data_IF_507690930197
#
_entry.id   IF_507690930197
#
_cell.length_a   1.000
_cell.length_b   1.000
_cell.length_c   1.000
_cell.angle_alpha   90.00
_cell.angle_beta   90.00
_cell.angle_gamma   90.00
#
_symmetry.space_group_name_H-M   'P 1'
#
loop_
_entity.id
_entity.type
_entity.pdbx_description
1 polymer ?
#
# COMPACT_ATOMS: atom_id res chain seq x y z
N UNK A 1 -11.19 26.99 11.84
CA UNK A 1 -11.92 26.09 10.71
C UNK A 1 -11.02 25.88 9.92
N UNK A 2 -10.71 25.21 9.39
CA UNK A 2 -10.12 24.62 8.05
C UNK A 2 -10.52 23.46 7.23
N UNK A 3 -10.28 24.09 5.96
CA UNK A 3 -10.98 22.91 4.84
C UNK A 3 -10.34 22.92 3.48
N UNK A 4 -10.59 21.87 2.86
CA UNK A 4 -10.44 22.53 1.00
C UNK A 4 -11.04 21.70 0.72
N UNK A 5 -10.97 21.86 -1.08
CA UNK A 5 -11.73 21.42 -2.29
C UNK A 5 -10.98 21.05 -3.20
N UNK A 6 -11.13 19.97 -3.76
CA UNK A 6 -10.56 19.66 -4.82
C UNK A 6 -11.05 19.14 -5.81
N UNK A 7 -9.94 19.55 -7.28
CA UNK A 7 -10.75 18.89 -8.66
C UNK A 7 -9.74 17.70 -9.29
N UNK A 8 -9.73 17.12 -10.23
CA UNK A 8 -8.44 16.28 -11.10
C UNK A 8 -9.72 15.96 -12.24
N UNK A 9 -8.91 15.43 -12.96
CA UNK A 9 -9.38 15.11 -14.45
C UNK A 9 -8.13 14.31 -14.70
N UNK A 10 -7.81 13.16 -15.22
CA UNK A 10 -7.47 12.07 -16.04
C UNK A 10 -7.94 11.29 -17.10
N UNK A 11 -7.20 11.67 -18.04
CA UNK A 11 -7.76 10.08 -19.17
C UNK A 11 -6.38 9.77 -19.84
N UNK A 12 -7.00 8.72 -20.01
CA UNK A 12 -5.40 7.52 -20.47
C UNK A 12 -5.79 7.11 -22.04
N UNK A 13 -5.11 6.33 -22.55
CA UNK A 13 -5.39 5.36 -23.76
C UNK A 13 -4.27 4.59 -24.07
N UNK A 14 -4.39 3.55 -23.60
CA UNK A 14 -3.52 2.05 -23.45
C UNK A 14 -3.81 1.32 -24.81
N UNK A 15 -2.35 0.68 -25.41
CA UNK A 15 -2.53 0.30 -26.76
C UNK A 15 -1.50 -0.94 -26.32
N UNK A 16 -1.86 -2.31 -26.08
CA UNK A 16 -0.81 -3.77 -25.87
C UNK A 16 -0.55 -3.69 -26.88
N UNK A 17 0.97 -4.35 -27.39
CA UNK A 17 1.67 -4.79 -28.27
C UNK A 17 1.86 -6.02 -28.03
N UNK A 18 1.80 -7.59 -28.14
CA UNK A 18 2.34 -8.86 -27.75
C UNK A 18 2.93 -8.91 -28.83
N UNK A 19 3.74 -9.97 -28.48
CA UNK A 19 4.60 -11.00 -29.66
C UNK A 19 5.45 -10.28 -30.20
N UNK A 20 6.15 -8.87 -29.75
CA UNK A 20 7.48 -8.73 -30.70
C UNK A 20 8.83 -8.51 -29.46
N UNK A 21 8.84 -9.82 -28.89
CA UNK A 21 9.80 -10.46 -28.56
C UNK A 21 11.17 -10.96 -29.04
N UNK A 22 11.88 -11.10 -29.03
CA UNK A 22 13.11 -12.02 -29.85
C UNK A 22 12.39 -13.58 -29.45
N UNK A 23 11.99 -14.00 -30.78
CA UNK A 23 11.79 -15.38 -31.28
C UNK A 23 9.96 -15.67 -30.80
N UNK A 24 9.05 -14.50 -31.22
CA UNK A 24 7.89 -14.71 -30.70
C UNK A 24 7.46 -14.26 -31.97
N UNK A 25 5.74 -14.41 -32.25
CA UNK A 25 5.08 -13.99 -32.84
C UNK A 25 4.19 -12.80 -33.10
N UNK A 26 4.01 -11.88 -33.25
CA UNK A 26 2.84 -11.11 -32.76
C UNK A 26 1.39 -11.54 -33.00
N UNK A 27 0.89 -11.39 -31.62
CA UNK A 27 -0.26 -11.34 -31.76
C UNK A 27 -1.27 -11.15 -32.45
N UNK A 28 -2.31 -11.39 -33.03
CA UNK A 28 -3.30 -10.90 -34.17
C UNK A 28 -4.14 -10.15 -33.23
N UNK A 29 -4.66 -10.51 -31.66
CA UNK A 29 -5.40 -9.61 -30.75
C UNK A 29 -4.80 -8.56 -30.26
N UNK A 30 -4.76 -7.43 -30.57
CA UNK A 30 -4.25 -6.27 -29.91
C UNK A 30 -5.41 -5.54 -29.28
N UNK A 31 -5.11 -5.70 -27.35
CA UNK A 31 -5.87 -5.04 -26.50
C UNK A 31 -5.82 -3.40 -26.63
N UNK A 32 -6.76 -2.68 -26.75
CA UNK A 32 -6.61 -1.02 -26.60
C UNK A 32 -7.47 -0.33 -25.76
N UNK A 33 -7.42 0.33 -25.08
CA UNK A 33 -8.36 0.97 -24.70
C UNK A 33 -8.11 2.54 -23.87
N UNK A 34 -9.57 3.50 -24.37
CA UNK A 34 -9.44 4.89 -23.66
C UNK A 34 -10.15 4.72 -22.07
N UNK A 35 -9.43 5.36 -21.43
CA UNK A 35 -10.00 5.48 -20.15
C UNK A 35 -10.19 7.14 -19.56
N UNK A 36 -11.01 7.32 -18.35
CA UNK A 36 -11.18 8.58 -18.11
C UNK A 36 -11.59 8.29 -16.74
N UNK A 37 -11.24 9.29 -15.97
CA UNK A 37 -11.23 9.77 -14.37
C UNK A 37 -11.52 11.04 -14.01
N UNK A 38 -12.70 11.38 -13.44
CA UNK A 38 -12.79 12.90 -12.52
C UNK A 38 -13.12 12.76 -11.36
N UNK A 39 -12.62 13.86 -10.58
CA UNK A 39 -13.04 13.31 -9.31
C UNK A 39 -12.89 14.61 -8.06
N UNK A 40 -14.25 15.09 -7.40
CA UNK A 40 -14.52 16.11 -6.64
C UNK A 40 -14.20 15.69 -5.05
N UNK A 41 -13.30 16.33 -4.33
CA UNK A 41 -13.60 16.38 -2.97
C UNK A 41 -12.95 17.32 -1.96
N UNK A 42 -14.49 17.66 -1.14
CA UNK A 42 -14.56 18.75 -0.05
C UNK A 42 -14.55 18.12 1.39
N UNK A 43 -14.09 18.96 2.37
CA UNK A 43 -13.80 18.80 3.59
C UNK A 43 -13.88 19.97 4.12
N UNK A 44 -14.46 20.07 5.49
CA UNK A 44 -14.19 21.23 6.18
C UNK A 44 -14.29 20.86 7.83
N UNK A 45 -13.32 21.10 8.69
CA UNK A 45 -13.00 20.80 9.75
C UNK A 45 -13.10 21.77 10.83
N UNK A 46 -14.15 22.03 11.86
CA UNK A 46 -14.03 22.76 12.98
C UNK A 46 -14.25 22.50 14.88
N UNK A 47 -13.57 22.94 15.01
CA UNK A 47 -13.56 23.17 16.46
C UNK A 47 -14.72 23.39 17.01
N UNK A 48 -15.80 22.83 17.98
CA UNK A 48 -16.88 23.18 18.06
C UNK A 48 -16.98 23.60 19.43
N UNK A 49 -15.87 23.42 20.82
CA UNK A 49 -15.86 23.13 21.78
C UNK A 49 -14.26 22.45 22.30
N UNK A 50 -14.09 23.15 23.44
CA UNK A 50 -12.35 22.58 23.66
C UNK A 50 -12.20 21.53 23.31
N UNK A 51 -10.77 20.68 22.92
CA UNK A 51 -10.00 19.56 22.51
C UNK A 51 -10.96 18.86 21.66
N UNK A 52 -12.35 19.22 21.12
CA UNK A 52 -13.04 18.81 19.73
C UNK A 52 -12.83 19.15 18.46
N UNK A 53 -12.43 18.03 17.83
CA UNK A 53 -12.71 18.52 15.94
C UNK A 53 -13.74 17.59 15.50
N UNK A 54 -14.48 18.46 14.64
CA UNK A 54 -15.56 17.51 13.84
C UNK A 54 -15.27 17.82 12.37
N UNK A 55 -15.18 17.18 11.37
CA UNK A 55 -14.84 16.89 10.09
C UNK A 55 -15.50 16.56 9.47
N UNK A 56 -16.58 17.07 8.52
CA UNK A 56 -17.61 16.73 7.27
C UNK A 56 -16.94 16.73 6.07
N UNK A 57 -16.86 15.54 5.14
CA UNK A 57 -16.78 15.51 4.14
C UNK A 57 -17.26 15.05 3.12
N UNK A 58 -17.04 15.43 1.52
CA UNK A 58 -17.79 14.31 0.61
C UNK A 58 -16.94 14.38 -0.64
N UNK A 59 -17.09 13.38 -1.24
CA UNK A 59 -16.24 12.78 -2.23
C UNK A 59 -17.26 12.34 -3.44
N UNK A 60 -16.70 12.70 -4.67
CA UNK A 60 -17.84 12.39 -5.90
C UNK A 60 -16.40 11.79 -6.94
N UNK A 61 -16.70 10.79 -7.62
CA UNK A 61 -16.06 9.98 -8.50
C UNK A 61 -16.73 9.40 -9.59
N UNK A 62 -16.03 10.20 -10.56
CA UNK A 62 -17.25 9.51 -12.16
C UNK A 62 -15.66 8.96 -13.23
N UNK A 63 -15.80 7.80 -13.11
CA UNK A 63 -14.52 7.00 -14.15
C UNK A 63 -15.14 5.88 -14.93
N UNK A 64 -14.30 5.52 -16.53
CA UNK A 64 -14.80 4.30 -16.86
C UNK A 64 -14.18 4.68 -18.38
N UNK A 65 -14.57 3.91 -19.32
CA UNK A 65 -13.75 3.68 -20.97
C UNK A 65 -14.40 2.86 -21.59
N UNK A 66 -13.77 2.60 -22.79
CA UNK A 66 -13.88 1.85 -23.69
C UNK A 66 -12.77 1.34 -24.02
N UNK A 67 -13.30 -0.32 -24.10
CA UNK A 67 -12.03 -1.54 -24.06
C UNK A 67 -11.96 -2.25 -25.74
N UNK A 68 -11.44 -2.37 -26.32
CA UNK A 68 -11.49 -3.42 -27.22
C UNK A 68 -10.21 -4.26 -27.91
N UNK A 69 -10.72 -5.18 -28.93
CA UNK A 69 -9.45 -5.57 -29.50
C UNK A 69 -10.21 -5.00 -31.00
N UNK A 70 -8.41 -4.84 -31.29
CA UNK A 70 -7.84 -4.57 -32.43
C UNK A 70 -7.19 -6.25 -33.54
N UNK A 71 -8.02 -6.58 -34.60
CA UNK A 71 -7.17 -7.88 -35.27
C UNK A 71 -6.75 -7.67 -36.41
N UNK A 72 -5.59 -7.88 -36.24
CA UNK A 72 -4.41 -7.43 -37.16
C UNK A 72 -4.72 -8.08 -38.71
N UNK A 73 -5.38 -9.19 -38.48
CA UNK A 73 -5.19 -10.08 -40.00
C UNK A 73 -6.51 -9.52 -40.75
N UNK A 74 -7.53 -8.92 -40.43
CA UNK A 74 -8.43 -8.87 -41.45
C UNK A 74 -8.92 -6.84 -40.72
N UNK A 75 -8.32 -6.48 -39.93
CA UNK A 75 -8.68 -5.07 -39.35
C UNK A 75 -9.89 -4.52 -38.63
N UNK A 76 -10.66 -5.59 -38.07
CA UNK A 76 -11.70 -5.12 -37.37
C UNK A 76 -11.40 -4.73 -36.06
N UNK A 77 -12.40 -4.67 -35.32
CA UNK A 77 -12.76 -4.34 -34.06
C UNK A 77 -13.66 -4.87 -33.12
N UNK A 78 -13.82 -5.23 -32.41
CA UNK A 78 -14.42 -5.61 -31.22
C UNK A 78 -14.48 -5.47 -29.71
N UNK A 79 -15.50 -4.94 -29.30
CA UNK A 79 -15.45 -4.67 -28.05
C UNK A 79 -16.05 -5.15 -27.06
N UNK A 80 -15.30 -5.22 -26.34
CA UNK A 80 -15.14 -5.98 -25.04
C UNK A 80 -15.49 -5.14 -23.93
N UNK A 81 -15.90 -4.27 -23.60
CA UNK A 81 -16.08 -3.48 -22.95
C UNK A 81 -16.55 -1.84 -22.65
N UNK A 82 -17.73 -1.04 -22.68
CA UNK A 82 -17.83 0.51 -22.78
C UNK A 82 -18.47 0.54 -21.70
N UNK A 83 -17.96 0.76 -20.30
CA UNK A 83 -18.61 1.30 -18.55
C UNK A 83 -18.48 2.74 -18.56
N UNK A 84 -18.81 3.60 -17.46
CA UNK A 84 -18.88 4.46 -16.93
C UNK A 84 -19.80 3.58 -15.05
N UNK A 85 -19.16 4.23 -14.55
CA UNK A 85 -19.58 4.33 -13.13
C UNK A 85 -19.34 5.10 -12.50
N UNK A 86 -20.27 6.20 -11.25
CA UNK A 86 -20.17 6.82 -10.65
C UNK A 86 -20.05 6.28 -8.60
N UNK A 87 -19.46 6.99 -8.24
CA UNK A 87 -18.96 7.11 -6.38
C UNK A 87 -19.42 7.76 -5.88
N UNK A 88 -19.68 7.63 -4.84
CA UNK A 88 -20.87 9.17 -4.13
C UNK A 88 -20.42 8.52 -2.60
N UNK A 89 -19.59 9.94 -2.16
CA UNK A 89 -19.40 9.26 -0.44
C UNK A 89 -19.54 10.86 0.56
N UNK A 90 -20.01 10.19 1.69
CA UNK A 90 -20.14 11.06 2.79
C UNK A 90 -19.47 10.63 3.75
N UNK A 91 -18.62 11.75 4.46
CA UNK A 91 -18.47 11.21 6.10
C UNK A 91 -17.95 12.41 6.96
N UNK A 92 -17.85 11.21 8.16
CA UNK A 92 -18.28 12.40 9.55
C UNK A 92 -17.43 12.26 10.00
N UNK A 93 -16.36 12.98 10.81
CA UNK A 93 -14.78 12.09 11.57
C UNK A 93 -15.00 13.35 12.99
N UNK A 94 -15.40 12.41 14.23
CA UNK A 94 -15.37 13.26 15.39
C UNK A 94 -13.84 12.48 16.39
N UNK A 95 -12.93 13.93 16.59
CA UNK A 95 -12.28 13.82 17.55
C UNK A 95 -12.45 14.95 19.42
N UNK A 96 -12.26 14.35 19.90
CA UNK A 96 -12.41 14.54 21.61
C UNK A 96 -10.62 14.05 22.18
N UNK A 97 -10.13 14.98 22.58
CA UNK A 97 -9.17 15.35 23.85
C UNK A 97 -9.97 15.85 25.30
N UNK A 98 -9.74 14.70 26.14
CA UNK A 98 -10.57 14.84 27.13
C UNK A 98 -9.36 14.65 28.40
N UNK A 99 -9.14 16.21 28.61
CA UNK A 99 -7.69 16.43 29.50
C UNK A 99 -6.15 16.44 28.62
N UNK A 100 -5.33 15.50 29.46
CA UNK A 100 -4.18 15.63 28.63
C UNK A 100 -3.87 14.25 28.59
N UNK A 101 -4.77 13.16 29.27
CA UNK A 101 -4.45 12.13 28.96
C UNK A 101 -5.20 10.49 28.35
N UNK A 102 -6.41 11.49 27.55
CA UNK A 102 -7.19 10.41 26.67
C UNK A 102 -7.69 11.14 25.19
N UNK A 103 -7.78 10.97 24.26
CA UNK A 103 -8.02 10.97 23.15
C UNK A 103 -9.03 9.72 22.32
N UNK A 104 -10.48 10.75 22.25
CA UNK A 104 -11.53 9.63 21.70
C UNK A 104 -11.49 9.74 19.81
N UNK A 105 -11.66 8.70 19.15
CA UNK A 105 -11.85 9.36 17.64
C UNK A 105 -13.03 8.44 17.40
N UNK A 106 -13.66 8.71 16.44
CA UNK A 106 -15.15 8.30 15.83
C UNK A 106 -14.83 8.73 14.52
N UNK A 107 -15.83 7.41 13.65
CA UNK A 107 -15.97 8.11 12.45
C UNK A 107 -16.65 7.26 11.60
N UNK A 108 -17.83 8.14 10.45
CA UNK A 108 -18.23 6.89 9.74
C UNK A 108 -18.43 7.29 7.94
N UNK A 109 -18.20 6.76 7.07
CA UNK A 109 -18.23 7.00 5.85
C UNK A 109 -19.13 6.22 4.92
N UNK A 110 -20.24 6.87 4.79
CA UNK A 110 -21.39 5.99 3.43
C UNK A 110 -20.48 6.59 1.95
N UNK A 111 -20.66 5.04 1.31
CA UNK A 111 -19.96 5.33 -0.05
C UNK A 111 -20.65 4.50 -0.94
N UNK A 112 -21.61 5.15 -2.09
CA UNK A 112 -22.36 4.51 -2.90
C UNK A 112 -22.20 4.17 -4.47
N UNK A 113 -21.95 3.49 -4.54
CA UNK A 113 -20.91 2.63 -5.88
C UNK A 113 -21.95 2.06 -7.02
N UNK A 114 -22.19 2.94 -8.28
CA UNK A 114 -23.62 2.66 -8.93
C UNK A 114 -23.90 1.06 -9.48
N UNK A 115 -22.42 0.53 -9.44
CA UNK A 115 -22.62 -1.35 -10.24
C UNK A 115 -22.80 -1.78 -8.74
N UNK A 116 -22.25 -1.74 -7.52
CA UNK A 116 -22.02 -2.66 -6.01
C UNK A 116 -22.86 -1.69 -5.12
N UNK A 117 -24.13 -0.86 -5.10
CA UNK A 117 -24.68 -0.58 -3.88
C UNK A 117 -23.53 0.20 -2.96
N UNK A 118 -24.25 -0.05 -1.80
CA UNK A 118 -24.02 1.04 -0.72
C UNK A 118 -23.09 0.04 0.11
N UNK A 119 -21.79 0.84 0.64
CA UNK A 119 -20.81 0.54 1.81
C UNK A 119 -21.24 1.54 2.97
N UNK A 120 -21.01 0.95 4.48
CA UNK A 120 -20.91 1.85 5.45
C UNK A 120 -19.54 0.99 6.29
N UNK A 121 -18.61 2.35 6.50
CA UNK A 121 -17.50 1.82 6.58
C UNK A 121 -16.94 2.62 8.28
N UNK A 122 -17.46 2.40 9.25
CA UNK A 122 -17.81 3.12 10.43
C UNK A 122 -15.86 2.44 11.18
N UNK A 123 -14.97 3.37 11.52
CA UNK A 123 -14.24 3.86 12.45
C UNK A 123 -14.26 3.96 14.14
N UNK A 124 -13.15 3.50 14.61
CA UNK A 124 -13.31 3.97 16.40
C UNK A 124 -11.98 3.75 17.35
N UNK A 125 -11.42 4.93 17.65
CA UNK A 125 -9.99 4.67 18.51
C UNK A 125 -9.98 5.42 20.06
N UNK A 126 -9.31 4.63 20.81
CA UNK A 126 -9.00 5.66 21.94
C UNK A 126 -7.46 6.10 21.95
N UNK A 127 -6.76 6.86 22.27
CA UNK A 127 -5.02 6.95 22.63
C UNK A 127 -5.21 7.36 24.04
N UNK A 128 -4.38 6.67 24.87
CA UNK A 128 -4.01 6.90 26.44
C UNK A 128 -2.92 7.92 26.32
N UNK A 129 -2.96 8.73 26.38
CA UNK A 129 -1.62 9.69 26.56
C UNK A 129 -1.14 9.27 28.13
N UNK A 130 0.15 8.33 28.45
CA UNK A 130 0.99 8.13 29.62
C UNK A 130 2.15 9.21 30.07
N UNK A 131 2.30 8.95 31.39
CA UNK A 131 3.34 9.63 31.67
C UNK A 131 4.84 9.31 30.61
N UNK A 132 5.86 9.85 30.76
CA UNK A 132 6.89 9.97 29.63
C UNK A 132 7.01 9.96 28.51
N UNK A 133 6.06 10.94 27.75
CA UNK A 133 5.25 10.61 26.41
C UNK A 133 5.85 9.23 25.92
N UNK A 134 4.53 8.61 26.87
CA UNK A 134 4.48 7.20 25.97
C UNK A 134 2.85 7.30 25.51
N UNK A 135 2.62 6.41 24.53
CA UNK A 135 0.82 6.41 24.03
C UNK A 135 0.50 5.31 24.14
N UNK A 136 -0.26 4.67 24.60
CA UNK A 136 -1.12 3.44 24.52
C UNK A 136 -2.54 3.79 23.37
N UNK A 137 -2.72 3.13 22.33
CA UNK A 137 -3.68 2.97 21.29
C UNK A 137 -4.43 2.07 21.21
N UNK A 138 -5.58 2.07 21.02
CA UNK A 138 -6.75 0.91 20.14
C UNK A 138 -7.51 1.66 19.61
N UNK A 139 -7.92 0.80 18.31
CA UNK A 139 -8.64 1.18 17.13
C UNK A 139 -9.73 0.01 16.45
N UNK A 140 -10.61 0.06 16.06
CA UNK A 140 -11.41 -0.77 15.22
C UNK A 140 -11.79 0.11 14.08
N UNK A 141 -11.66 -0.58 13.23
CA UNK A 141 -12.01 0.60 11.55
C UNK A 141 -12.64 -1.04 10.49
N UNK A 142 -13.21 -0.32 9.67
CA UNK A 142 -13.82 -1.21 8.12
C UNK A 142 -13.08 -0.69 7.26
N UNK A 143 -12.86 -1.41 6.43
CA UNK A 143 -12.36 -1.19 5.04
C UNK A 143 -13.38 -2.22 4.05
N UNK A 144 -13.08 -1.41 2.89
CA UNK A 144 -13.76 -1.64 1.57
C UNK A 144 -13.26 -1.82 0.53
N UNK A 145 -13.29 -2.87 -0.45
CA UNK A 145 -12.53 -2.26 -2.06
C UNK A 145 -13.58 -2.67 -2.76
N UNK A 146 -14.01 -1.85 -3.70
CA UNK A 146 -15.32 -2.22 -5.01
C UNK A 146 -14.47 -2.63 -6.05
N UNK A 147 -15.41 -3.62 -6.73
CA UNK A 147 -14.67 -4.34 -8.09
C UNK A 147 -14.26 -3.46 -8.94
N UNK A 148 -12.98 -3.56 -9.62
CA UNK A 148 -12.59 -2.80 -11.08
C UNK A 148 -13.63 -3.46 -11.97
N UNK A 149 -13.65 -2.15 -13.26
CA UNK A 149 -13.92 -2.10 -14.10
C UNK A 149 -13.59 -3.72 -15.20
N UNK A 150 -11.98 -4.20 -14.92
CA UNK A 150 -11.11 -5.12 -15.29
C UNK A 150 -11.58 -6.41 -14.72
N UNK A 151 -12.16 -6.83 -13.27
CA UNK A 151 -12.39 -7.36 -12.73
C UNK A 151 -13.78 -8.00 -13.11
N UNK A 152 -14.79 -6.91 -13.18
CA UNK A 152 -16.25 -7.24 -13.57
C UNK A 152 -16.02 -7.84 -15.58
N UNK A 153 -15.60 -6.57 -16.21
CA UNK A 153 -16.31 -6.78 -17.32
C UNK A 153 -15.07 -6.40 -18.36
N UNK A 154 -14.02 -6.81 -18.13
CA UNK A 154 -12.76 -7.06 -19.30
C UNK A 154 -12.30 -8.45 -19.82
N UNK A 155 -12.29 -9.42 -19.05
CA UNK A 155 -12.19 -10.39 -18.92
C UNK A 155 -12.99 -11.63 -18.91
N UNK A 156 -13.13 -12.48 -20.37
CA UNK A 156 -14.28 -13.46 -20.21
C UNK A 156 -14.27 -14.50 -19.22
N UNK A 157 -15.13 -15.07 -18.58
CA UNK A 157 -16.57 -15.06 -18.48
C UNK A 157 -16.44 -13.56 -17.54
N UNK A 158 -17.02 -12.62 -18.00
CA UNK A 158 -17.24 -11.54 -17.31
C UNK A 158 -18.46 -11.76 -16.12
N UNK A 159 -17.97 -11.10 -14.74
CA UNK A 159 -18.71 -10.99 -14.16
C UNK A 159 -19.17 -9.61 -13.20
N UNK A 160 -20.35 -9.36 -13.54
CA UNK A 160 -20.90 -8.07 -13.27
C UNK A 160 -21.61 -7.65 -11.58
N UNK A 161 -21.78 -9.50 -11.21
CA UNK A 161 -22.31 -9.28 -9.61
C UNK A 161 -21.19 -9.42 -9.06
N UNK A 162 -19.79 -9.26 -9.49
CA UNK A 162 -18.78 -8.76 -8.27
C UNK A 162 -19.58 -8.10 -6.81
N UNK A 163 -19.03 -8.62 -5.70
CA UNK A 163 -19.17 -7.53 -4.47
C UNK A 163 -18.27 -7.08 -4.13
N UNK A 164 -18.06 -5.64 -3.20
CA UNK A 164 -17.21 -5.21 -2.40
C UNK A 164 -16.37 -6.55 -1.20
N UNK A 165 -15.29 -6.41 -2.02
CA UNK A 165 -14.15 -7.00 -0.48
C UNK A 165 -14.62 -5.93 0.69
N UNK A 166 -14.36 -7.15 2.01
CA UNK A 166 -14.57 -6.08 3.30
C UNK A 166 -14.06 -6.83 4.16
N UNK A 167 -13.06 -5.52 5.16
CA UNK A 167 -12.24 -6.24 5.98
C UNK A 167 -12.56 -5.19 7.30
N UNK A 168 -12.29 -6.16 8.30
CA UNK A 168 -12.35 -4.90 9.53
C UNK A 168 -10.96 -5.19 10.07
N UNK A 169 -10.35 -4.17 10.43
CA UNK A 169 -8.71 -4.24 11.05
C UNK A 169 -9.28 -4.32 12.82
N UNK A 170 -7.89 -4.63 13.62
CA UNK A 170 -8.07 -4.39 15.22
C UNK A 170 -6.98 -3.91 15.34
N UNK A 171 -6.51 -3.14 16.08
CA UNK A 171 -5.34 -2.69 16.08
C UNK A 171 -5.48 -2.43 17.58
N UNK A 172 -3.81 -2.45 18.47
CA UNK A 172 -3.32 -2.20 19.68
C UNK A 172 -1.83 -1.58 19.60
N UNK A 173 -1.21 -0.59 19.37
CA UNK A 173 -0.42 -0.18 19.41
C UNK A 173 0.48 0.52 20.56
N UNK A 174 1.63 0.72 21.16
CA UNK A 174 2.27 1.38 21.81
C UNK A 174 3.27 2.08 21.22
N UNK A 175 3.44 3.10 21.70
CA UNK A 175 4.69 3.88 21.19
C UNK A 175 5.22 5.02 22.44
N UNK A 176 6.32 4.96 22.75
CA UNK A 176 7.64 6.02 23.75
C UNK A 176 8.55 6.70 23.10
N UNK A 177 8.69 7.58 23.43
CA UNK A 177 9.90 8.81 23.24
C UNK A 177 10.63 8.93 24.68
N UNK A 178 12.15 8.41 24.45
CA UNK A 178 12.25 8.77 25.65
C UNK A 178 13.90 9.77 25.39
N UNK A 179 14.26 10.38 26.77
CA UNK A 179 15.34 11.18 26.50
C UNK A 179 15.21 12.59 24.95
N UNK A 180 14.30 13.18 25.37
CA UNK A 180 13.60 14.31 24.54
C UNK A 180 13.88 13.85 23.02
N UNK A 181 13.72 12.58 22.96
CA UNK A 181 13.42 12.02 21.70
C UNK A 181 14.84 11.41 21.26
N UNK A 182 15.64 11.27 21.98
CA UNK A 182 16.91 10.07 21.67
C UNK A 182 16.61 8.92 21.28
N UNK A 183 15.48 8.40 21.92
CA UNK A 183 15.05 7.36 22.22
C UNK A 183 13.56 6.75 21.45
N UNK A 184 13.33 6.19 20.52
CA UNK A 184 12.06 6.13 20.20
C UNK A 184 11.60 4.92 19.85
N UNK A 185 10.72 4.07 20.21
CA UNK A 185 10.21 2.80 20.06
C UNK A 185 9.07 2.91 20.39
N UNK A 186 8.74 0.90 20.06
CA UNK A 186 6.77 0.89 19.55
C UNK A 186 7.11 -0.07 19.05
N UNK A 187 5.34 -0.49 19.49
CA UNK A 187 4.84 -1.96 19.29
C UNK A 187 3.83 -2.28 18.35
N UNK A 188 3.01 -3.10 17.43
CA UNK A 188 1.92 -2.64 17.07
C UNK A 188 1.38 -4.35 16.84
N UNK A 189 0.12 -4.50 17.79
CA UNK A 189 -0.31 -5.57 17.41
C UNK A 189 -1.78 -5.62 16.75
N UNK A 190 -1.65 -6.27 15.38
CA UNK A 190 -3.28 -6.19 14.74
C UNK A 190 -3.55 -7.19 14.13
N UNK A 191 -5.35 -7.57 13.91
CA UNK A 191 -5.69 -8.95 13.76
C UNK A 191 -6.43 -8.04 12.29
N UNK A 192 -6.57 -8.55 11.22
CA UNK A 192 -7.43 -8.62 9.98
C UNK A 192 -8.22 -9.99 9.89
N UNK A 193 -9.58 -9.65 9.98
CA UNK A 193 -10.63 -10.00 9.00
C UNK A 193 -11.43 -9.82 8.01
N UNK A 194 -11.18 -10.22 7.15
CA UNK A 194 -12.23 -10.11 5.80
C UNK A 194 -12.54 -11.46 4.82
N UNK A 195 -13.97 -10.60 4.40
CA UNK A 195 -15.03 -11.45 3.25
C UNK A 195 -14.54 -11.04 2.35
N UNK A 196 -15.18 -11.86 0.98
CA UNK A 196 -16.08 -11.64 -0.34
C UNK A 196 -14.44 -10.92 -0.79
N UNK A 197 -13.09 -11.83 -0.62
CA UNK A 197 -11.97 -11.18 -1.38
C UNK A 197 -12.78 -11.93 -3.26
N UNK A 198 -11.93 -11.07 -3.98
CA UNK A 198 -11.97 -11.37 -5.35
C UNK A 198 -10.66 -12.34 -5.58
N UNK A 199 -11.13 -13.35 -6.25
CA UNK A 199 -10.09 -14.50 -6.27
C UNK A 199 -10.45 -14.60 -7.74
N UNK A 200 -9.31 -15.37 -8.77
CA UNK A 200 -9.69 -15.65 -10.01
C UNK A 200 -9.60 -17.50 -9.78
N UNK A 201 -11.40 -17.86 -10.11
CA UNK A 201 -11.38 -19.61 -9.82
C UNK A 201 -11.36 -19.74 -11.08
N UNK A 202 -10.00 -20.66 -10.89
CA UNK A 202 -9.00 -21.35 -12.25
C UNK A 202 -9.97 -22.71 -12.52
N UNK A 203 -10.46 -23.18 -11.28
CA UNK A 203 -11.34 -24.59 -11.66
C UNK A 203 -11.90 -24.34 -12.76
N UNK A 204 -12.73 -23.48 -13.13
CA UNK A 204 -13.47 -23.32 -14.44
C UNK A 204 -12.36 -23.22 -15.52
N UNK A 205 -13.45 -23.29 -16.69
CA UNK A 205 -12.54 -22.79 -18.39
C UNK A 205 -13.51 -22.20 -18.84
N UNK A 206 -12.79 -20.89 -19.39
CA UNK A 206 -12.47 -20.13 -18.41
C UNK A 206 -12.19 -20.05 -17.69
N UNK A 207 -11.07 -19.54 -16.68
CA UNK A 207 -11.20 -18.76 -15.60
C UNK A 207 -11.95 -17.67 -15.28
N UNK A 208 -12.83 -17.70 -14.05
CA UNK A 208 -13.29 -16.59 -13.45
C UNK A 208 -13.03 -15.94 -12.14
N UNK A 209 -13.33 -14.56 -12.64
CA UNK A 209 -13.16 -13.84 -10.84
C UNK A 209 -14.64 -14.48 -9.84
N UNK A 210 -14.35 -14.39 -9.10
CA UNK A 210 -15.52 -14.56 -7.72
C UNK A 210 -15.14 -14.20 -6.24
N UNK A 211 -16.21 -13.89 -5.81
CA UNK A 211 -16.15 -13.41 -4.55
C UNK A 211 -15.97 -14.89 -3.53
N UNK A 212 -15.20 -15.79 -3.19
CA UNK A 212 -15.01 -16.73 -2.64
C UNK A 212 -13.76 -16.82 -1.62
N UNK A 213 -12.45 -15.88 -1.55
CA UNK A 213 -11.56 -15.79 -0.62
C UNK A 213 -11.91 -14.78 0.48
N UNK A 214 -11.02 -15.15 1.50
CA UNK A 214 -11.17 -14.83 2.78
C UNK A 214 -9.84 -14.26 3.34
N UNK A 215 -9.78 -13.46 4.33
CA UNK A 215 -8.45 -12.68 4.97
C UNK A 215 -8.80 -13.13 6.25
N UNK A 216 -7.37 -13.87 6.66
CA UNK A 216 -7.69 -14.07 8.78
C UNK A 216 -5.87 -14.20 9.03
N UNK A 217 -5.46 -13.00 8.93
CA UNK A 217 -3.92 -12.37 9.31
C UNK A 217 -4.15 -12.03 10.65
N UNK A 218 -3.03 -11.70 11.14
CA UNK A 218 -2.99 -11.00 12.38
C UNK A 218 -0.95 -11.01 12.47
N UNK A 219 -0.47 -10.27 13.21
CA UNK A 219 0.32 -9.93 13.30
C UNK A 219 1.27 -9.15 14.56
N UNK A 220 2.38 -8.94 14.66
CA UNK A 220 3.48 -8.16 15.14
C UNK A 220 4.08 -7.34 14.89
N UNK A 221 3.98 -5.95 15.29
CA UNK A 221 5.07 -4.99 14.23
C UNK A 221 5.82 -4.61 15.28
N UNK A 222 7.31 -3.79 15.28
CA UNK A 222 7.95 -3.70 16.38
C UNK A 222 9.05 -2.96 15.85
N UNK A 223 9.22 -1.12 16.25
CA UNK A 223 9.98 -0.08 15.98
C UNK A 223 11.16 0.28 16.71
N UNK A 224 12.63 0.37 16.95
CA UNK A 224 12.96 1.28 17.42
C UNK A 224 14.24 1.92 16.42
N UNK A 225 14.09 3.59 17.39
CA UNK A 225 15.28 4.17 16.59
C UNK A 225 15.90 5.26 17.88
N UNK A 226 17.15 5.00 17.54
CA UNK A 226 18.14 5.40 18.86
C UNK A 226 19.30 6.41 18.19
N UNK A 227 19.49 7.19 18.56
CA UNK A 227 20.22 8.60 18.62
C UNK A 227 21.22 8.36 19.39
N UNK A 228 22.26 7.48 19.38
CA UNK A 228 23.10 7.47 20.62
C UNK A 228 24.40 8.50 20.71
N UNK A 229 24.17 9.35 19.76
CA UNK A 229 25.02 10.87 19.68
C UNK A 229 24.87 11.63 18.81
N UNK A 230 25.89 12.78 18.58
CA UNK A 230 25.56 13.67 17.47
C UNK A 230 26.24 13.05 16.23
N UNK A 231 26.80 11.88 16.37
CA UNK A 231 27.99 11.11 15.53
C UNK A 231 26.69 10.01 14.47
N UNK A 232 26.03 9.46 15.50
CA UNK A 232 26.27 7.68 15.23
C UNK A 232 24.21 7.75 15.66
N UNK A 233 23.22 7.26 14.80
CA UNK A 233 22.18 6.30 15.11
C UNK A 233 21.77 5.36 14.53
N UNK A 234 20.90 4.66 15.27
CA UNK A 234 20.79 2.98 14.46
C UNK A 234 18.99 3.16 14.61
N UNK A 235 18.66 1.80 13.68
CA UNK A 235 17.09 1.49 13.95
C UNK A 235 17.09 0.62 13.66
N UNK A 236 16.20 -0.01 13.88
CA UNK A 236 15.41 -1.33 13.46
C UNK A 236 13.84 -1.66 13.70
N UNK A 237 13.19 -2.20 12.25
CA UNK A 237 12.23 -2.53 12.63
C UNK A 237 11.66 -4.55 12.15
N UNK A 238 10.83 -4.68 13.10
CA UNK A 238 10.37 -6.35 12.58
C UNK A 238 9.26 -6.58 12.78
N UNK A 239 8.94 -7.13 11.67
CA UNK A 239 7.30 -7.76 11.93
C UNK A 239 7.23 -9.14 11.54
N UNK A 240 6.44 -9.77 12.23
CA UNK A 240 5.76 -10.97 11.92
C UNK A 240 4.22 -10.86 12.08
N UNK A 241 3.88 -11.92 10.73
CA UNK A 241 2.69 -12.27 9.88
C UNK A 241 2.22 -13.56 9.94
N UNK A 242 1.56 -13.45 10.52
CA UNK A 242 0.38 -14.99 10.61
C UNK A 242 -0.62 -15.24 9.42
N UNK A 243 -0.71 -15.93 8.66
CA UNK A 243 -1.97 -15.49 7.65
C UNK A 243 -2.17 -16.86 7.64
N UNK A 244 -3.43 -17.49 7.60
CA UNK A 244 -4.27 -18.41 7.39
C UNK A 244 -4.44 -18.81 6.07
N UNK A 245 -5.18 -18.22 5.37
CA UNK A 245 -4.22 -18.33 3.66
C UNK A 245 -3.25 -17.34 3.02
N UNK A 246 -2.10 -17.71 2.37
CA UNK A 246 -0.77 -17.00 1.96
C UNK A 246 -1.16 -16.33 0.94
N UNK A 247 -0.49 -15.17 1.04
CA UNK A 247 -0.83 -13.86 0.23
C UNK A 247 0.71 -13.56 -0.68
N UNK A 248 0.65 -13.10 -1.94
CA UNK A 248 1.67 -13.21 -2.73
C UNK A 248 2.26 -11.90 -2.59
N UNK A 249 3.82 -11.93 -2.42
CA UNK A 249 4.59 -10.90 -2.19
C UNK A 249 4.76 -10.09 -0.54
N UNK A 250 3.67 -11.20 0.31
CA UNK A 250 3.92 -11.08 2.12
C UNK A 250 4.44 -11.86 2.52
N UNK A 251 5.95 -11.35 3.34
CA UNK A 251 6.75 -12.41 4.35
C UNK A 251 6.21 -12.30 5.78
N UNK A 252 6.31 -13.65 6.18
CA UNK A 252 5.97 -13.86 7.25
C UNK A 252 6.95 -13.15 8.41
N UNK A 253 8.12 -13.47 7.81
CA UNK A 253 9.27 -12.62 8.71
C UNK A 253 9.77 -11.22 8.44
N UNK A 254 9.72 -9.91 8.28
CA UNK A 254 10.71 -8.94 7.50
C UNK A 254 11.37 -8.45 8.98
N UNK A 255 12.83 -8.39 8.88
CA UNK A 255 13.42 -7.49 9.63
C UNK A 255 14.63 -6.41 8.77
N UNK A 256 14.17 -5.31 9.42
CA UNK A 256 15.16 -4.15 8.94
C UNK A 256 15.70 -3.84 10.13
N UNK A 257 17.52 -3.39 10.27
CA UNK A 257 18.82 -3.31 10.83
C UNK A 257 19.65 -2.03 10.59
N UNK A 258 19.97 -0.93 10.85
CA UNK A 258 20.34 0.10 9.89
C UNK A 258 21.16 1.12 10.51
N UNK A 259 22.54 1.66 10.74
CA UNK A 259 23.70 2.29 11.23
C UNK A 259 23.81 3.29 10.14
N UNK A 260 23.61 4.45 11.34
CA UNK A 260 23.82 5.66 10.48
C UNK A 260 24.78 6.63 11.29
N UNK A 261 26.20 6.67 10.07
CA UNK A 261 27.13 7.66 10.89
C UNK A 261 27.46 9.07 10.17
N UNK A 262 27.36 10.35 10.71
CA UNK A 262 27.69 11.67 10.65
C UNK A 262 28.56 12.09 10.80
N UNK A 263 29.31 12.88 10.37
CA UNK A 263 30.80 13.57 10.95
C UNK A 263 31.48 14.71 10.04
N UNK A 264 31.02 16.16 10.08
CA UNK A 264 31.75 17.34 9.29
C UNK A 264 31.05 16.97 8.18
N UNK A 265 32.12 16.55 6.71
CA UNK A 265 31.34 16.82 5.57
C UNK A 265 31.13 15.12 5.12
N UNK A 266 31.19 13.84 5.70
CA UNK A 266 31.38 12.51 5.76
C UNK A 266 29.33 12.30 6.40
N UNK A 267 28.94 11.37 5.46
CA UNK A 267 27.63 10.24 5.98
C UNK A 267 28.36 9.17 5.39
N UNK A 268 27.81 7.96 6.03
CA UNK A 268 27.73 6.29 5.96
C UNK A 268 26.51 6.19 6.60
N UNK A 269 25.76 5.19 5.91
CA UNK A 269 24.66 4.34 6.45
C UNK A 269 24.94 2.97 6.11
N UNK A 270 24.55 1.89 6.59
CA UNK A 270 24.40 0.35 6.09
C UNK A 270 23.17 0.02 6.69
N UNK A 271 22.50 -0.90 6.01
CA UNK A 271 21.44 -1.48 6.38
C UNK A 271 21.25 -3.34 6.32
N UNK A 272 20.77 -3.61 7.19
CA UNK A 272 20.46 -4.80 6.35
C UNK A 272 19.19 -5.38 6.42
N UNK A 273 18.52 -5.88 5.19
CA UNK A 273 16.85 -6.36 5.53
C UNK A 273 16.93 -7.99 5.45
N UNK A 274 16.18 -8.79 6.55
CA UNK A 274 16.10 -9.62 6.54
C UNK A 274 14.36 -10.20 6.34
N UNK A 275 14.31 -10.90 5.25
CA UNK A 275 12.92 -11.31 4.77
C UNK A 275 13.19 -12.97 4.85
N UNK A 276 12.12 -13.50 5.64
CA UNK A 276 11.81 -15.20 5.30
C UNK A 276 10.04 -15.14 5.15
N UNK A 277 9.98 -16.39 4.76
CA UNK A 277 8.16 -16.95 4.09
C UNK A 277 7.55 -15.85 3.19
N UNK A 278 9.00 -15.46 2.36
CA UNK A 278 7.54 -14.51 1.33
C UNK A 278 7.10 -15.62 0.05
N UNK A 279 6.02 -15.65 0.22
CA UNK A 279 5.10 -16.23 -1.24
C UNK A 279 5.43 -15.85 -2.41
N UNK A 280 5.81 -16.11 -3.02
CA UNK A 280 6.40 -16.04 -4.50
C UNK A 280 5.26 -16.33 -5.80
N UNK A 281 4.34 -17.45 -4.89
CA UNK A 281 3.21 -17.97 -5.86
C UNK A 281 2.69 -18.56 -5.14
N UNK A 282 1.32 -18.22 -4.66
CA UNK A 282 0.06 -18.79 -3.89
C UNK A 282 -0.72 -19.57 -4.59
N UNK A 283 -0.33 -20.39 -6.20
CA UNK A 283 -1.09 -21.12 -6.88
C UNK A 283 -1.06 -22.75 -5.79
N UNK A 284 -2.74 -23.10 -5.41
CA UNK A 284 -2.33 -23.72 -4.71
C UNK A 284 -2.38 -25.02 -5.24
N UNK A 285 -1.28 -26.01 -4.62
CA UNK A 285 -0.37 -26.85 -4.76
C UNK A 285 0.83 -26.83 -5.17
N UNK A 286 1.17 -25.42 -5.35
CA UNK A 286 2.17 -25.19 -6.52
C UNK A 286 3.06 -23.82 -5.80
N UNK A 287 2.47 -23.71 -4.24
CA UNK A 287 2.99 -21.88 -3.73
C UNK A 287 4.74 -22.63 -3.02
N UNK A 288 5.42 -21.32 -3.43
CA UNK A 288 6.38 -20.92 -3.51
C UNK A 288 6.81 -19.81 -2.40
N UNK A 289 7.53 -20.40 -2.13
CA UNK A 289 8.50 -19.29 -0.78
C UNK A 289 10.21 -19.10 -1.27
N UNK A 290 10.59 -17.71 -0.68
CA UNK A 290 11.20 -16.95 -0.78
C UNK A 290 12.08 -16.48 0.55
N UNK A 291 13.45 -16.83 1.09
CA UNK A 291 14.18 -16.23 2.16
C UNK A 291 15.64 -15.80 1.70
N UNK A 292 15.68 -14.26 2.21
CA UNK A 292 16.92 -13.72 1.60
C UNK A 292 17.17 -12.97 2.64
N UNK A 293 18.63 -12.15 2.52
CA UNK A 293 19.05 -11.14 3.68
C UNK A 293 19.77 -10.33 2.18
N UNK A 294 19.29 -8.70 2.50
CA UNK A 294 20.23 -7.64 1.22
C UNK A 294 20.95 -6.88 2.54
N UNK A 295 22.16 -6.58 2.24
CA UNK A 295 23.07 -5.50 2.51
C UNK A 295 23.17 -4.49 1.47
N UNK A 296 22.98 -3.62 2.68
CA UNK A 296 22.94 -2.09 1.71
C UNK A 296 24.26 -1.13 2.10
N UNK A 297 24.74 -0.50 1.38
CA UNK A 297 25.89 0.12 1.55
C UNK A 297 25.72 1.88 1.24
N UNK A 298 25.33 3.22 1.92
CA UNK A 298 25.66 4.22 0.96
C UNK A 298 26.53 5.05 1.64
N UNK A 299 27.73 5.80 0.94
CA UNK A 299 28.65 6.89 1.73
C UNK A 299 28.39 8.06 1.07
N UNK A 300 28.23 8.91 1.52
CA UNK A 300 28.14 10.44 1.04
C UNK A 300 29.52 11.12 1.41
N UNK A 301 29.49 12.92 0.81
CA UNK A 301 30.56 13.50 1.10
C UNK A 301 30.29 14.84 0.52
N UNK A 302 29.94 15.66 1.52
CA UNK A 302 29.80 17.27 1.25
C UNK A 302 31.00 17.95 0.71
N UNK A 303 31.12 18.05 -0.66
CA UNK A 303 31.67 19.48 -0.94
C UNK A 303 31.90 20.72 -0.91
N UNK A 304 30.30 21.27 -0.80
CA UNK A 304 30.67 22.71 -0.52
C UNK A 304 29.12 22.59 0.40
N UNK A 305 28.58 23.93 0.46
CA UNK A 305 27.19 24.21 0.97
C UNK A 305 25.90 23.90 -0.21
N UNK A 306 26.27 23.53 -1.50
CA UNK A 306 25.18 22.75 -2.58
C UNK A 306 25.39 21.87 -3.26
N UNK A 307 26.95 21.16 -2.79
CA UNK A 307 27.14 20.12 -3.49
C UNK A 307 27.29 19.10 -2.91
N UNK A 308 26.84 17.86 -3.03
CA UNK A 308 27.62 16.49 -2.32
C UNK A 308 27.51 15.39 -3.05
N UNK A 309 28.77 14.29 -3.31
CA UNK A 309 29.12 13.05 -4.23
C UNK A 309 28.14 12.28 -2.91
N UNK A 310 27.87 11.29 -3.55
CA UNK A 310 27.51 9.94 -3.28
C UNK A 310 27.95 8.71 -4.16
N UNK A 311 27.95 7.05 -3.35
CA UNK A 311 28.34 6.26 -3.97
C UNK A 311 27.33 5.51 -3.15
N UNK A 312 26.27 4.31 -3.58
CA UNK A 312 25.86 3.36 -3.14
C UNK A 312 25.72 2.01 -3.71
N UNK A 313 25.68 0.96 -2.91
CA UNK A 313 25.57 -0.14 -2.68
C UNK A 313 24.91 -0.96 -2.40
N UNK A 314 23.72 -1.55 -3.16
CA UNK A 314 22.57 -2.61 -2.97
C UNK A 314 23.09 -4.15 -3.13
N UNK A 315 22.44 -4.93 -2.57
CA UNK A 315 22.31 -6.26 -2.16
C UNK A 315 23.41 -6.34 -2.40
N UNK A 316 24.79 -6.24 -1.55
CA UNK A 316 26.16 -6.57 -1.14
C UNK A 316 26.74 -7.90 -1.49
N UNK A 317 25.73 -8.81 -0.63
CA UNK A 317 26.05 -10.35 -0.93
C UNK A 317 25.67 -10.82 -2.01
N UNK A 318 24.99 -10.04 -3.15
CA UNK A 318 24.72 -10.63 -4.68
C UNK A 318 23.05 -11.70 -4.43
N UNK A 319 22.81 -11.87 -3.03
CA UNK A 319 21.95 -12.62 -3.26
C UNK A 319 20.75 -12.53 -4.18
N UNK A 320 20.26 -14.29 -4.97
CA UNK A 320 19.30 -13.88 -5.80
C UNK A 320 18.22 -14.43 -5.31
N UNK A 321 17.35 -13.65 -5.78
CA UNK A 321 16.04 -13.80 -4.59
C UNK A 321 14.96 -13.58 -6.05
N UNK A 322 13.75 -13.87 -6.03
CA UNK A 322 12.48 -13.35 -5.89
C UNK A 322 11.17 -12.19 -5.38
N UNK A 323 10.39 -12.16 -5.79
CA UNK A 323 9.34 -11.34 -5.45
C UNK A 323 8.10 -11.79 -6.51
N UNK A 324 8.20 -12.39 -7.00
CA UNK A 324 7.33 -12.95 -7.71
C UNK A 324 8.09 -13.60 -8.80
N UNK A 325 7.38 -15.51 -9.01
CA UNK A 325 7.68 -16.16 -9.29
C UNK A 325 8.18 -16.09 -10.73
N UNK A 326 9.00 -16.59 -11.37
CA UNK A 326 9.44 -16.20 -12.59
C UNK A 326 10.28 -15.02 -13.11
N UNK A 327 10.52 -13.99 -11.60
CA UNK A 327 10.85 -12.46 -11.78
C UNK A 327 12.15 -12.48 -11.15
N UNK A 328 13.11 -12.98 -11.52
CA UNK A 328 14.74 -12.54 -10.68
C UNK A 328 15.27 -10.97 -10.20
N UNK A 329 14.96 -10.74 -8.58
CA UNK A 329 15.63 -9.57 -8.81
C UNK A 329 16.97 -9.10 -9.25
N UNK A 330 17.80 -8.14 -9.32
CA UNK A 330 19.04 -7.76 -9.61
C UNK A 330 20.28 -8.21 -8.39
N UNK A 331 20.68 -8.91 -8.79
CA UNK A 331 22.28 -9.03 -7.52
C UNK A 331 22.82 -7.77 -7.01
N UNK A 332 24.12 -7.79 -6.66
CA UNK A 332 24.98 -6.16 -6.33
C UNK A 332 24.43 -5.36 -7.37
N UNK A 333 24.11 -3.86 -7.10
CA UNK A 333 24.04 -3.03 -7.65
C UNK A 333 24.81 -2.24 -7.15
N UNK A 334 25.16 -0.68 -8.19
CA UNK A 334 26.25 0.40 -7.88
C UNK A 334 25.68 1.28 -8.44
N UNK A 335 25.35 2.68 -7.99
CA UNK A 335 25.20 3.79 -7.91
C UNK A 335 26.01 4.91 -7.85
N UNK A 336 26.43 5.81 -8.30
CA UNK A 336 27.07 6.78 -7.77
C UNK A 336 26.39 8.13 -8.42
N UNK A 337 26.36 9.39 -7.76
CA UNK A 337 26.03 10.50 -8.37
C UNK A 337 26.51 11.96 -7.65
N UNK A 338 25.76 12.85 -8.04
CA UNK A 338 26.31 13.93 -7.05
C UNK A 338 24.33 14.79 -7.26
N UNK A 339 24.45 15.04 -5.68
CA UNK A 339 23.57 16.11 -5.26
C UNK A 339 23.57 17.45 -5.45
N UNK A 340 22.85 18.24 -6.12
CA UNK A 340 22.89 19.64 -6.67
C UNK A 340 21.82 20.93 -5.21
N UNK A 341 21.69 21.22 -4.48
CA UNK A 341 20.85 21.97 -3.82
C UNK A 341 21.09 23.59 -4.28
N UNK A 342 19.72 24.56 -4.85
CA UNK A 342 19.86 25.84 -5.29
C UNK A 342 19.31 26.60 -3.74
#
# INVERSE_FOLDING_TARGET
>A
TSGALSFFYNWGRHKINDGYGTGEEPIDDRFNSKDRMMGLSWYQSATLFTGNRLTLGFDYLHFGGHAWSHYLSDGHNEDIANKNMDELAGYIDFRQAIGNWLTLDAGIRVDHHTQVGTEWVPQGGLSFHLPENAVLKAMVGKGYRNPTIREMFIFPPQNPDLKPEKLVNYELSYSQHLWNGALVYGANFYYINGDNVIITDRSTRPPRNINSGEIENWGIEANIAYRINSLWSVSANYSWLHMEHPVLAAPEHKLYAGISFSKGRWGISTDLQYIKGLYTSVDTGSEKQENFVLWNLTGSYKLCKFASLFAKGENLLAQRYQINDGFPMPKATFMGGVNINF
#
